data_IF_479723746743
#
_entry.id   IF_479723746743
#
_cell.length_a   1.000
_cell.length_b   1.000
_cell.length_c   1.000
_cell.angle_alpha   90.00
_cell.angle_beta   90.00
_cell.angle_gamma   90.00
#
_symmetry.space_group_name_H-M   'P 1'
#
loop_
_entity.id
_entity.type
_entity.pdbx_description
1 polymer ?
#
# COMPACT_ATOMS: atom_id res chain seq x y z
N UNK A 1 -9.39 -17.86 -12.93
CA UNK A 1 -8.90 -16.25 -12.75
C UNK A 1 -7.86 -16.44 -11.25
N UNK A 2 -6.53 -16.56 -11.95
CA UNK A 2 -5.50 -16.61 -10.70
C UNK A 2 -5.88 -14.76 -9.94
N UNK A 3 -5.39 -14.67 -8.66
CA UNK A 3 -5.96 -13.42 -7.61
C UNK A 3 -5.00 -12.13 -8.18
N UNK A 4 -3.77 -12.51 -8.70
CA UNK A 4 -2.92 -11.54 -9.20
C UNK A 4 -3.71 -11.14 -10.49
N UNK A 5 -4.07 -11.85 -11.64
CA UNK A 5 -4.16 -11.54 -12.65
C UNK A 5 -5.52 -10.32 -12.60
N UNK A 6 -6.43 -10.75 -11.83
CA UNK A 6 -7.44 -9.77 -10.81
C UNK A 6 -6.89 -8.65 -10.82
N UNK A 7 -5.94 -8.56 -9.69
CA UNK A 7 -5.25 -7.42 -9.35
C UNK A 7 -4.89 -6.86 -10.49
N UNK A 8 -4.05 -7.26 -11.37
CA UNK A 8 -3.24 -6.79 -12.51
C UNK A 8 -4.22 -6.05 -13.24
N UNK A 9 -5.88 -6.44 -13.70
CA UNK A 9 -6.52 -6.38 -15.00
C UNK A 9 -7.15 -5.09 -14.10
N UNK A 10 -7.44 -4.86 -12.88
CA UNK A 10 -8.55 -3.77 -12.14
C UNK A 10 -7.87 -2.57 -11.74
N UNK A 11 -5.59 -2.83 -11.44
CA UNK A 11 -5.37 -1.49 -11.58
C UNK A 11 -4.93 -1.23 -12.96
N UNK A 12 -4.77 -1.91 -14.00
CA UNK A 12 -4.37 -1.59 -14.99
C UNK A 12 -5.78 -0.08 -15.74
N UNK A 13 -7.05 -0.97 -15.21
CA UNK A 13 -8.47 -0.32 -15.63
C UNK A 13 -7.89 1.00 -14.92
N UNK A 14 -7.83 1.11 -13.47
CA UNK A 14 -8.01 2.10 -13.31
C UNK A 14 -6.57 3.00 -14.03
N UNK A 15 -5.66 2.76 -14.01
CA UNK A 15 -4.58 4.10 -14.47
C UNK A 15 -5.06 4.23 -16.00
N UNK A 16 -5.68 3.55 -16.65
CA UNK A 16 -6.37 3.93 -18.01
C UNK A 16 -7.39 4.78 -18.07
N UNK A 17 -8.29 4.50 -16.62
CA UNK A 17 -9.49 5.95 -16.40
C UNK A 17 -8.73 7.11 -15.94
N UNK A 18 -7.55 6.90 -15.07
CA UNK A 18 -7.27 8.24 -14.37
C UNK A 18 -6.21 9.03 -16.04
N UNK A 19 -5.68 7.85 -17.11
CA UNK A 19 -5.30 8.97 -18.17
C UNK A 19 -5.80 9.39 -19.49
N UNK A 20 -7.52 8.83 -19.34
CA UNK A 20 -8.68 9.82 -19.85
C UNK A 20 -9.33 10.47 -19.22
N UNK A 21 -9.07 11.32 -18.03
CA UNK A 21 -9.72 12.31 -17.16
C UNK A 21 -10.55 11.55 -16.43
N UNK A 22 -10.79 10.71 -16.37
CA UNK A 22 -11.47 10.27 -14.99
C UNK A 22 -10.69 10.33 -13.86
N UNK A 23 -11.85 10.29 -12.52
CA UNK A 23 -11.23 10.10 -11.18
C UNK A 23 -11.62 8.95 -11.30
N UNK A 24 -10.28 8.13 -10.10
CA UNK A 24 -10.84 6.92 -9.50
C UNK A 24 -11.50 6.71 -8.29
N UNK A 25 -12.16 6.31 -8.17
CA UNK A 25 -13.36 6.10 -7.31
C UNK A 25 -13.26 4.76 -6.97
N UNK A 26 -12.46 4.02 -5.90
CA UNK A 26 -12.55 2.22 -5.19
C UNK A 26 -14.07 1.69 -6.06
N UNK A 27 -15.05 2.37 -6.19
CA UNK A 27 -16.18 1.74 -6.15
C UNK A 27 -16.59 0.95 -7.58
N UNK A 28 -16.63 0.03 -7.97
CA UNK A 28 -16.78 -0.72 -9.42
C UNK A 28 -17.86 -0.33 -10.07
N UNK A 29 -17.71 -0.49 -11.13
CA UNK A 29 -18.62 -0.12 -12.24
C UNK A 29 -19.73 -0.21 -12.05
N UNK A 30 -20.63 1.20 -12.19
CA UNK A 30 -22.01 1.50 -12.54
C UNK A 30 -22.81 2.30 -11.52
N UNK A 31 -22.32 3.22 -10.38
CA UNK A 31 -22.92 4.29 -10.07
C UNK A 31 -21.95 5.42 -9.79
N UNK A 32 -22.04 6.23 -10.76
CA UNK A 32 -21.68 7.61 -10.64
C UNK A 32 -22.48 8.41 -9.16
N UNK A 33 -22.36 7.79 -7.93
CA UNK A 33 -23.20 8.78 -6.96
C UNK A 33 -22.35 10.02 -6.84
N UNK A 34 -22.57 10.58 -7.11
CA UNK A 34 -21.94 12.16 -6.56
C UNK A 34 -21.96 12.27 -5.18
N UNK A 35 -20.88 12.33 -4.61
CA UNK A 35 -20.44 12.40 -2.91
C UNK A 35 -20.14 10.89 -2.10
N UNK A 36 -20.06 9.92 -3.13
CA UNK A 36 -19.08 8.76 -2.50
C UNK A 36 -17.62 8.70 -2.19
N UNK A 37 -17.56 9.56 -0.72
CA UNK A 37 -16.01 9.48 -0.68
C UNK A 37 -16.02 8.13 -0.15
N UNK A 38 -14.88 7.28 -0.79
CA UNK A 38 -14.44 5.89 -0.10
C UNK A 38 -13.70 6.09 1.05
N UNK A 39 -14.14 6.00 2.23
CA UNK A 39 -13.50 6.14 3.47
C UNK A 39 -12.36 5.53 3.72
N UNK A 40 -11.61 5.30 3.27
CA UNK A 40 -10.00 4.22 3.09
C UNK A 40 -8.95 5.10 2.39
N UNK A 41 -9.52 5.64 1.17
CA UNK A 41 -8.38 6.54 0.23
C UNK A 41 -8.94 7.64 0.14
N UNK A 42 -9.64 8.55 1.04
CA UNK A 42 -9.79 10.23 0.83
C UNK A 42 -8.97 10.77 2.19
N UNK A 43 -8.59 11.61 2.08
CA UNK A 43 -7.61 12.55 2.53
C UNK A 43 -6.58 11.60 3.24
N UNK A 44 -5.79 11.53 2.18
CA UNK A 44 -4.56 10.67 2.72
C UNK A 44 -3.21 11.27 3.20
N UNK A 45 -3.26 12.50 1.56
CA UNK A 45 -2.32 13.54 1.82
C UNK A 45 -2.48 15.14 2.05
N UNK A 46 -1.81 15.52 2.77
CA UNK A 46 -1.81 17.48 3.07
C UNK A 46 -1.75 18.02 1.30
N UNK A 47 -2.34 19.48 1.76
CA UNK A 47 -2.42 19.97 0.47
C UNK A 47 -0.74 20.77 -0.05
N UNK A 48 0.32 20.35 1.28
CA UNK A 48 1.14 20.70 1.01
C UNK A 48 2.12 19.40 -0.04
N UNK A 49 1.58 18.53 0.19
CA UNK A 49 1.83 17.03 -0.01
C UNK A 49 1.51 16.94 -1.55
N UNK A 50 0.55 17.06 -1.56
CA UNK A 50 -0.15 17.32 -2.98
C UNK A 50 -0.16 18.42 -3.75
N UNK A 51 0.23 19.39 -3.65
CA UNK A 51 0.29 20.67 -4.58
C UNK A 51 1.43 20.71 -4.89
N UNK A 52 1.98 19.74 -5.10
CA UNK A 52 3.31 19.75 -5.58
C UNK A 52 3.56 18.40 -6.33
N UNK A 53 2.95 17.68 -6.71
CA UNK A 53 2.87 16.56 -7.60
C UNK A 53 1.68 16.86 -8.50
N UNK A 54 2.03 16.10 -9.68
CA UNK A 54 0.61 16.06 -11.10
C UNK A 54 -0.41 15.69 -10.26
N UNK A 55 -1.84 16.36 -10.88
CA UNK A 55 -2.91 15.91 -10.43
C UNK A 55 -3.43 14.39 -10.34
N UNK A 56 -2.69 13.99 -11.78
CA UNK A 56 -2.82 12.47 -12.34
C UNK A 56 -2.21 11.49 -11.19
N UNK A 57 -1.15 11.59 -10.35
CA UNK A 57 -0.42 10.68 -9.44
C UNK A 57 -1.79 10.84 -7.98
N UNK A 58 -2.13 12.07 -7.99
CA UNK A 58 -3.18 11.65 -6.70
C UNK A 58 -4.18 10.92 -6.83
N UNK A 59 -4.83 11.39 -8.04
CA UNK A 59 -5.90 10.78 -8.21
C UNK A 59 -5.45 9.20 -8.55
N UNK A 60 -4.56 9.03 -9.08
CA UNK A 60 -4.23 7.30 -9.18
C UNK A 60 -4.11 6.51 -8.09
N UNK A 61 -3.88 6.96 -6.69
CA UNK A 61 -3.76 6.74 -4.95
C UNK A 61 -4.98 6.14 -4.93
N UNK A 62 -4.58 4.57 -4.66
CA UNK A 62 -5.29 3.83 -4.20
C UNK A 62 -5.21 3.01 -2.96
N UNK A 63 -4.05 4.16 -1.87
CA UNK A 63 -3.62 3.51 -0.77
C UNK A 63 -4.76 3.65 0.78
N UNK A 64 -4.19 3.49 1.60
CA UNK A 64 -4.96 3.36 3.11
C UNK A 64 -4.06 4.17 4.05
N UNK A 65 -3.28 4.32 3.48
CA UNK A 65 -2.37 5.61 4.39
C UNK A 65 -1.46 6.57 3.91
N UNK A 66 -0.11 7.09 4.60
CA UNK A 66 0.84 7.49 4.02
C UNK A 66 1.86 7.54 4.73
N UNK A 67 2.90 6.54 4.09
CA UNK A 67 3.78 5.57 4.48
C UNK A 67 4.81 6.74 4.17
N UNK A 68 4.81 7.50 3.40
CA UNK A 68 5.97 8.72 3.48
C UNK A 68 6.02 9.29 4.27
N UNK A 69 4.98 10.05 5.16
CA UNK A 69 5.19 11.06 6.22
C UNK A 69 5.38 9.98 7.30
N UNK A 70 4.99 8.87 7.64
CA UNK A 70 5.38 8.02 8.45
C UNK A 70 6.84 7.19 8.66
N UNK A 71 7.24 6.99 7.58
CA UNK A 71 8.56 6.45 7.28
C UNK A 71 10.06 7.09 7.74
N UNK A 72 9.44 8.23 7.53
CA UNK A 72 10.48 9.47 8.54
C UNK A 72 11.84 9.44 7.68
N UNK A 73 11.31 9.77 6.36
CA UNK A 73 13.09 9.67 5.24
C UNK A 73 13.84 10.58 5.43
N UNK A 74 15.53 10.01 5.23
CA UNK A 74 16.46 11.27 5.48
C UNK A 74 17.17 11.24 4.42
N UNK A 75 17.84 12.10 4.32
CA UNK A 75 18.16 12.72 2.51
C UNK A 75 19.45 11.97 2.85
N UNK A 76 19.70 11.03 1.21
CA UNK A 76 21.23 10.47 0.60
C UNK A 76 19.94 9.36 1.02
N UNK A 77 19.09 8.44 1.17
CA UNK A 77 18.58 7.22 1.50
C UNK A 77 18.44 6.77 0.21
N UNK A 78 18.39 5.38 -0.10
CA UNK A 78 17.76 4.55 -1.05
C UNK A 78 16.35 4.05 -0.76
N UNK A 79 15.17 4.78 -1.41
CA UNK A 79 14.00 4.40 -1.24
C UNK A 79 13.19 3.18 -1.69
N UNK A 80 12.10 1.97 -1.56
CA UNK A 80 11.89 1.49 -2.37
C UNK A 80 10.32 1.36 -2.12
N UNK A 81 9.51 1.42 -2.82
CA UNK A 81 7.90 1.47 -3.16
C UNK A 81 7.33 0.09 -3.66
N UNK A 82 7.16 -0.51 -2.87
CA UNK A 82 6.46 -2.33 -3.24
C UNK A 82 4.99 -1.62 -4.00
N UNK A 83 4.56 -1.75 -4.75
CA UNK A 83 3.28 -1.59 -5.38
C UNK A 83 3.01 -0.28 -6.15
N UNK A 84 4.04 0.54 -6.40
CA UNK A 84 4.21 1.94 -6.78
C UNK A 84 2.87 2.64 -7.33
N UNK A 85 2.26 1.98 -8.23
CA UNK A 85 0.90 2.43 -8.73
C UNK A 85 1.21 4.07 -9.81
N UNK A 86 0.18 4.67 -9.58
CA UNK A 86 0.92 6.05 -10.46
C UNK A 86 2.00 6.87 -9.75
N UNK A 87 2.64 6.22 -9.11
CA UNK A 87 3.91 7.01 -8.21
C UNK A 87 3.96 7.64 -7.36
N UNK A 88 2.77 7.78 -6.89
CA UNK A 88 2.47 9.39 -5.54
C UNK A 88 4.02 8.85 -4.23
N UNK A 89 4.07 8.14 -3.70
CA UNK A 89 4.52 7.80 -2.72
C UNK A 89 6.46 7.51 -3.02
N UNK A 90 6.80 7.31 -4.38
CA UNK A 90 7.78 7.61 -5.06
C UNK A 90 8.35 8.79 -5.47
N UNK A 91 7.46 9.85 -5.87
CA UNK A 91 8.28 11.30 -6.26
C UNK A 91 7.85 11.96 -4.83
N UNK A 92 6.81 11.79 -3.76
CA UNK A 92 7.06 11.95 -2.52
C UNK A 92 8.67 11.83 -1.99
N UNK A 93 8.86 10.58 -2.04
CA UNK A 93 10.46 10.21 -1.27
C UNK A 93 11.18 10.58 -1.81
N UNK A 94 11.83 10.68 -2.95
CA UNK A 94 12.33 10.98 -3.77
C UNK A 94 12.80 12.83 -3.62
N UNK A 95 11.58 13.44 -3.46
CA UNK A 95 12.14 14.59 -2.72
C UNK A 95 11.99 15.17 -1.45
N UNK A 96 11.85 14.22 -0.86
CA UNK A 96 12.57 13.94 0.66
C UNK A 96 14.20 13.34 0.64
N UNK A 97 14.61 12.77 -0.01
CA UNK A 97 15.93 11.75 0.14
C UNK A 97 16.42 13.35 -0.93
N UNK A 98 15.97 13.85 -1.08
CA UNK A 98 17.07 14.64 -2.18
C UNK A 98 17.48 14.41 -3.14
N UNK A 99 18.27 14.86 -3.64
CA UNK A 99 19.27 14.83 -4.94
C UNK A 99 20.60 13.54 -4.60
N UNK A 100 21.13 13.46 -3.53
CA UNK A 100 21.72 12.82 -3.15
C UNK A 100 21.11 10.92 -2.77
N UNK A 101 19.99 11.27 -2.84
CA UNK A 101 19.27 10.07 -2.24
C UNK A 101 18.82 9.37 -3.75
N UNK A 102 17.63 8.42 -3.61
CA UNK A 102 17.10 7.52 -5.17
C UNK A 102 15.92 6.71 -4.35
N UNK A 103 14.82 7.30 -5.26
CA UNK A 103 13.54 6.30 -5.10
C UNK A 103 13.59 5.57 -5.77
N UNK A 104 12.95 4.12 -5.39
CA UNK A 104 12.67 3.11 -7.13
C UNK A 104 10.91 2.94 -6.30
N UNK A 105 10.27 2.96 -7.74
CA UNK A 105 8.65 2.03 -7.60
C UNK A 105 8.32 0.52 -8.63
N UNK A 106 8.22 0.16 -7.92
CA UNK A 106 7.73 -1.10 -8.03
C UNK A 106 6.45 -1.27 -8.45
N UNK A 107 6.48 -1.59 -9.46
CA UNK A 107 4.56 -2.28 -9.89
C UNK A 107 5.11 -3.41 -11.08
N UNK A 108 3.81 -4.05 -11.09
CA UNK A 108 3.80 -5.27 -12.35
C UNK A 108 2.86 -4.74 -13.12
N UNK A 109 1.95 -3.89 -13.17
CA UNK A 109 1.09 -3.34 -14.31
C UNK A 109 1.47 -2.28 -15.17
N UNK A 110 1.55 -2.77 -16.43
CA UNK A 110 2.22 -1.82 -17.52
C UNK A 110 1.76 -0.02 -17.84
N UNK A 111 0.52 0.16 -17.78
CA UNK A 111 -0.36 0.78 -17.89
C UNK A 111 0.32 1.87 -16.31
N UNK A 112 -0.05 1.21 -15.01
CA UNK A 112 0.52 2.30 -13.70
C UNK A 112 1.80 2.35 -13.65
N UNK A 113 3.02 1.50 -14.55
CA UNK A 113 4.22 2.34 -14.85
C UNK A 113 4.63 3.21 -15.82
N UNK A 114 3.46 3.16 -16.61
CA UNK A 114 3.49 4.07 -18.01
C UNK A 114 2.86 5.69 -17.34
N UNK A 115 1.82 5.56 -16.61
CA UNK A 115 1.33 6.83 -15.36
C UNK A 115 2.40 7.31 -14.63
N UNK A 116 3.06 6.02 -14.06
CA UNK A 116 4.20 6.85 -12.81
C UNK A 116 5.56 7.49 -13.60
N UNK A 117 5.86 7.19 -14.89
CA UNK A 117 6.58 8.15 -15.75
C UNK A 117 6.08 9.25 -16.07
N UNK A 118 5.47 9.54 -16.69
CA UNK A 118 4.30 10.59 -17.17
C UNK A 118 4.34 11.48 -15.97
N UNK A 119 3.94 11.13 -14.82
CA UNK A 119 3.48 11.55 -13.86
C UNK A 119 5.14 12.03 -13.36
N UNK A 120 6.55 11.54 -13.00
CA UNK A 120 7.77 11.69 -12.82
C UNK A 120 7.95 12.70 -14.17
N UNK A 121 7.66 12.62 -15.17
CA UNK A 121 8.58 13.97 -16.26
C UNK A 121 7.62 15.00 -15.58
N UNK A 122 6.67 14.63 -15.55
CA UNK A 122 5.81 16.22 -15.08
C UNK A 122 5.82 16.73 -13.88
N UNK A 123 6.47 16.19 -12.82
CA UNK A 123 7.41 16.58 -11.47
C UNK A 123 8.48 17.40 -11.27
N UNK A 124 9.16 16.80 -12.76
CA UNK A 124 10.93 17.35 -12.93
C UNK A 124 11.22 16.63 -11.85
N UNK A 125 11.21 15.13 -11.94
CA UNK A 125 12.01 14.49 -10.42
C UNK A 125 12.63 13.49 -11.07
N UNK A 126 14.28 13.71 -10.80
CA UNK A 126 15.26 12.98 -11.67
C UNK A 126 15.67 12.18 -11.45
N UNK A 127 15.76 11.81 -9.59
CA UNK A 127 16.30 10.58 -8.82
C UNK A 127 15.20 9.34 -8.13
N UNK A 128 14.11 9.17 -9.54
CA UNK A 128 13.55 8.44 -9.18
C UNK A 128 13.59 7.27 -10.38
N UNK A 129 13.29 5.84 -10.33
CA UNK A 129 13.77 4.52 -11.16
C UNK A 129 12.36 3.78 -11.29
N UNK A 130 11.68 3.56 -12.23
CA UNK A 130 9.91 2.83 -11.82
C UNK A 130 10.71 1.35 -12.38
N UNK A 131 10.35 0.10 -11.93
CA UNK A 131 11.13 -0.97 -12.14
C UNK A 131 10.11 -1.93 -12.61
N UNK A 132 9.52 -2.71 -13.54
CA UNK A 132 8.60 -3.47 -13.63
C UNK A 132 8.75 -4.92 -13.09
N UNK A 133 7.99 -5.77 -12.17
CA UNK A 133 8.11 -6.86 -11.60
C UNK A 133 6.74 -7.03 -10.39
N UNK A 134 7.71 -8.29 -9.53
CA UNK A 134 6.10 -8.63 -8.93
C UNK A 134 7.03 -8.60 -7.49
N UNK A 135 6.44 -8.19 -6.19
CA UNK A 135 6.51 -7.69 -4.86
C UNK A 135 7.27 -9.29 -4.35
N UNK A 136 6.93 -10.54 -5.11
CA UNK A 136 7.70 -11.64 -4.47
C UNK A 136 8.59 -11.80 -4.92
N UNK A 137 9.44 -11.02 -6.24
CA UNK A 137 10.50 -11.13 -6.46
C UNK A 137 10.77 -10.04 -7.00
N UNK A 138 11.80 -9.31 -6.09
CA UNK A 138 11.93 -7.75 -6.12
C UNK A 138 13.46 -7.32 -6.93
N UNK A 139 13.26 -6.85 -8.53
CA UNK A 139 14.50 -7.15 -8.97
C UNK A 139 15.64 -5.97 -8.92
N UNK A 140 15.43 -6.09 -7.51
CA UNK A 140 16.88 -5.39 -7.30
C UNK A 140 18.08 -6.17 -5.97
N UNK A 141 19.35 -6.07 -5.76
CA UNK A 141 20.33 -6.84 -5.07
C UNK A 141 20.04 -7.07 -3.56
N UNK A 142 20.38 -8.07 -3.24
CA UNK A 142 20.56 -8.03 -1.80
C UNK A 142 20.99 -6.86 -1.10
N UNK A 143 20.72 -6.28 0.48
CA UNK A 143 20.94 -5.38 0.99
C UNK A 143 21.72 -4.09 -0.03
N UNK A 144 20.79 -3.33 -0.84
CA UNK A 144 20.43 -2.35 -1.87
C UNK A 144 19.48 -1.08 -1.32
N UNK A 145 19.11 -1.39 -0.47
CA UNK A 145 17.75 -0.05 -0.32
C UNK A 145 17.76 0.33 0.86
N UNK A 146 18.09 0.98 1.52
CA UNK A 146 17.71 1.69 3.24
C UNK A 146 16.30 1.76 3.99
N UNK A 147 14.93 1.83 3.14
CA UNK A 147 13.62 2.15 3.36
C UNK A 147 13.20 1.08 2.21
N UNK A 148 11.90 0.52 2.81
CA UNK A 148 11.06 -0.31 2.14
C UNK A 148 9.98 0.87 2.24
N UNK A 149 9.21 1.29 1.54
CA UNK A 149 7.59 1.54 1.83
C UNK A 149 6.67 0.54 0.66
N UNK A 150 5.34 0.71 1.60
CA UNK A 150 4.57 0.44 0.67
C UNK A 150 2.80 0.89 1.34
N UNK A 151 1.99 0.86 -0.03
CA UNK A 151 0.67 1.32 0.41
C UNK A 151 -0.41 0.85 0.09
N UNK A 152 -1.03 -0.15 1.03
CA UNK A 152 -1.94 -1.22 0.51
C UNK A 152 -1.60 -2.38 -0.53
N UNK A 153 -0.34 -2.70 -0.42
CA UNK A 153 -0.56 -3.82 -1.28
C UNK A 153 -0.09 -5.35 -1.04
N UNK A 154 0.75 -5.13 -0.07
CA UNK A 154 1.49 -6.45 0.48
C UNK A 154 0.20 -7.58 0.97
N UNK A 155 -0.71 -6.60 1.21
CA UNK A 155 -2.41 -7.47 1.64
C UNK A 155 -3.14 -8.27 0.48
N UNK A 156 -2.59 -7.70 -1.30
CA UNK A 156 -2.75 -8.23 -2.27
C UNK A 156 -2.43 -9.70 -2.85
N UNK A 157 -1.23 -9.82 -2.18
CA UNK A 157 -0.11 -10.86 -2.26
C UNK A 157 -0.63 -11.77 -1.89
N UNK A 158 -1.00 -13.44 -2.99
CA UNK A 158 -1.18 -15.05 -2.18
C UNK A 158 -0.21 -15.03 -1.54
N UNK A 159 1.48 -15.23 -1.49
CA UNK A 159 2.39 -15.50 -0.98
C UNK A 159 3.42 -14.58 0.06
N UNK A 160 2.73 -13.91 1.11
CA UNK A 160 3.04 -12.23 2.00
C UNK A 160 4.57 -12.99 2.12
N UNK A 161 4.73 -14.10 3.01
CA UNK A 161 5.90 -14.77 3.43
C UNK A 161 6.83 -14.25 2.42
N UNK A 162 6.85 -14.99 1.46
CA UNK A 162 7.91 -15.01 0.12
C UNK A 162 8.40 -13.42 -0.22
N UNK A 163 6.64 -11.98 0.19
CA UNK A 163 6.77 -11.01 -0.39
C UNK A 163 7.83 -10.21 1.06
N UNK A 164 8.07 -10.95 2.29
CA UNK A 164 8.10 -10.57 3.65
C UNK A 164 9.97 -10.41 3.36
N UNK A 165 10.26 -12.35 2.79
CA UNK A 165 11.59 -12.34 3.02
C UNK A 165 12.35 -11.70 1.55
N UNK A 166 11.64 -11.42 0.44
CA UNK A 166 12.43 -10.75 -0.41
C UNK A 166 12.51 -8.94 -0.10
N UNK A 167 11.12 -8.50 0.51
CA UNK A 167 11.86 -6.96 1.19
C UNK A 167 12.83 -7.42 2.33
N UNK A 168 12.84 -8.42 2.95
CA UNK A 168 14.07 -8.45 4.14
C UNK A 168 15.59 -8.79 3.51
N UNK A 169 15.36 -9.54 2.23
CA UNK A 169 16.51 -9.59 1.51
C UNK A 169 17.41 -8.56 0.66
N UNK A 170 16.51 -7.61 0.19
CA UNK A 170 16.79 -6.31 -0.45
C UNK A 170 16.95 -5.04 0.42
N UNK A 171 16.87 -4.98 1.28
CA UNK A 171 16.93 -4.22 2.57
C UNK A 171 18.42 -3.94 3.10
N UNK A 172 19.50 -3.33 3.41
CA UNK A 172 20.36 -2.92 3.97
C UNK A 172 20.91 -3.57 5.58
N UNK A 173 21.35 -4.11 6.30
CA UNK A 173 21.65 -4.23 7.44
C UNK A 173 21.04 -2.66 8.04
N UNK A 174 20.42 -2.49 9.05
CA UNK A 174 20.27 -1.45 9.85
C UNK A 174 18.77 -0.08 9.20
N UNK A 175 18.27 -1.14 7.85
CA UNK A 175 17.37 -0.45 7.25
C UNK A 175 15.63 -0.64 7.26
N UNK A 176 14.54 -0.26 7.29
CA UNK A 176 13.31 -0.53 7.73
C UNK A 176 12.42 -0.21 6.70
N UNK A 177 11.34 -1.33 7.01
CA UNK A 177 10.11 -1.40 6.58
C UNK A 177 9.29 -0.58 7.29
N UNK A 178 8.65 -0.26 6.21
CA UNK A 178 7.53 1.00 6.81
C UNK A 178 6.39 1.27 5.66
N UNK A 179 4.90 0.41 6.49
CA UNK A 179 4.20 -0.29 5.60
C UNK A 179 2.88 0.50 5.96
N UNK A 180 1.92 1.12 5.19
CA UNK A 180 0.52 1.32 5.56
C UNK A 180 -0.23 -0.06 4.67
N UNK A 181 -0.91 -0.58 6.36
CA UNK A 181 -1.76 -1.45 4.93
C UNK A 181 -3.48 -1.64 5.95
N UNK A 182 -4.77 -2.73 5.44
CA UNK A 182 -5.65 -3.01 6.12
C UNK A 182 -4.84 -3.97 6.97
N UNK A 183 -5.42 -4.28 8.63
CA UNK A 183 -5.12 -5.14 9.08
C UNK A 183 -6.14 -5.29 10.00
N UNK A 184 -6.64 -6.54 10.31
CA UNK A 184 -7.72 -6.85 11.52
C UNK A 184 -7.29 -7.25 13.00
N UNK A 185 -8.14 -6.90 13.67
CA UNK A 185 -8.36 -7.12 14.91
C UNK A 185 -9.23 -8.15 15.56
N UNK A 186 -8.41 -9.35 16.36
CA UNK A 186 -9.03 -10.71 16.36
C UNK A 186 -9.29 -11.13 15.19
N UNK A 187 -10.33 -12.28 15.11
CA UNK A 187 -10.54 -13.80 14.43
C UNK A 187 -11.91 -12.24 13.53
N UNK A 188 -11.99 -12.19 12.43
CA UNK A 188 -13.27 -11.94 11.29
C UNK A 188 -13.67 -13.12 10.76
N UNK A 189 -15.20 -13.47 10.89
CA UNK A 189 -15.47 -14.66 10.41
C UNK A 189 -15.19 -14.76 8.88
N UNK A 190 -15.25 -15.68 8.12
CA UNK A 190 -14.33 -16.58 6.90
C UNK A 190 -16.31 -16.00 5.91
N UNK A 191 -17.23 -15.75 6.62
CA UNK A 191 -18.67 -15.31 5.82
C UNK A 191 -18.66 -13.82 5.77
N UNK A 192 -17.95 -13.10 6.34
CA UNK A 192 -17.84 -11.68 6.73
C UNK A 192 -16.86 -10.91 5.89
N UNK A 193 -15.77 -12.14 6.00
CA UNK A 193 -14.26 -11.87 4.58
C UNK A 193 -15.05 -11.87 3.32
N UNK A 194 -15.50 -12.87 3.01
CA UNK A 194 -16.20 -13.11 1.56
C UNK A 194 -17.13 -12.07 1.32
N UNK A 195 -18.02 -11.33 2.14
CA UNK A 195 -18.92 -10.43 1.87
C UNK A 195 -18.22 -9.03 1.98
N UNK A 196 -17.34 -8.66 2.57
CA UNK A 196 -16.49 -7.70 2.79
C UNK A 196 -15.65 -7.37 1.71
N UNK A 197 -14.90 -8.72 1.05
CA UNK A 197 -14.49 -8.91 -0.39
C UNK A 197 -15.12 -8.27 -1.51
N UNK A 198 -16.44 -8.07 -1.12
CA UNK A 198 -16.93 -7.46 -2.57
C UNK A 198 -16.87 -6.24 -2.32
N UNK A 199 -16.52 -5.64 -0.83
CA UNK A 199 -17.02 -3.98 -0.45
C UNK A 199 -15.51 -3.09 -0.77
N UNK A 200 -14.42 -3.82 -0.19
CA UNK A 200 -13.17 -3.33 -0.42
C UNK A 200 -12.22 -4.07 -1.12
N UNK A 201 -11.72 -4.02 -2.49
CA UNK A 201 -10.97 -4.93 -3.25
C UNK A 201 -9.39 -4.78 -2.08
N UNK A 202 -9.99 -4.15 -1.41
CA UNK A 202 -8.77 -3.62 -0.42
C UNK A 202 -8.34 -4.21 1.06
N UNK A 203 -9.90 -5.04 1.08
CA UNK A 203 -9.77 -6.13 2.69
C UNK A 203 -9.41 -7.84 2.25
N UNK A 204 -9.72 -7.92 1.22
CA UNK A 204 -9.36 -9.03 0.94
C UNK A 204 -7.46 -9.39 0.94
N UNK A 205 -7.59 -10.61 2.13
CA UNK A 205 -6.41 -10.56 2.35
C UNK A 205 -5.58 -10.12 3.07
N UNK A 206 -6.37 -8.73 3.86
CA UNK A 206 -5.85 -8.29 5.56
C UNK A 206 -5.61 -9.21 6.22
N UNK A 207 -4.59 -9.06 6.60
CA UNK A 207 -3.88 -9.96 7.84
C UNK A 207 -4.50 -9.17 9.64
N UNK A 208 -4.70 -10.38 10.51
CA UNK A 208 -4.28 -10.32 11.26
C UNK A 208 -3.73 -9.39 12.38
N UNK A 209 -3.38 -8.58 13.00
CA UNK A 209 -1.87 -7.83 13.83
C UNK A 209 -1.30 -9.10 13.86
N UNK A 210 -1.45 -10.12 15.06
CA UNK A 210 -0.88 -11.29 15.38
C UNK A 210 -0.06 -11.76 14.01
N UNK A 211 -0.72 -12.23 13.51
CA UNK A 211 -0.49 -13.18 12.05
C UNK A 211 0.78 -11.96 11.31
N UNK A 212 0.37 -10.82 10.82
CA UNK A 212 1.33 -9.60 10.31
C UNK A 212 2.30 -9.59 11.13
N UNK A 213 2.56 -9.56 12.84
CA UNK A 213 4.17 -10.02 13.46
C UNK A 213 4.36 -10.73 13.61
N UNK A 214 3.47 -12.33 13.45
CA UNK A 214 4.42 -13.43 13.32
C UNK A 214 5.30 -13.53 11.92
N UNK A 215 4.73 -13.57 10.72
CA UNK A 215 5.25 -13.13 9.16
C UNK A 215 6.63 -12.67 9.16
N UNK A 216 6.44 -11.18 9.58
CA UNK A 216 7.47 -9.93 9.78
C UNK A 216 8.69 -10.76 10.79
N UNK A 217 8.40 -11.48 11.64
CA UNK A 217 9.68 -12.18 12.96
C UNK A 217 10.31 -12.95 11.78
N UNK A 218 9.38 -14.01 11.39
CA UNK A 218 10.08 -15.28 10.80
C UNK A 218 10.87 -15.18 9.60
N UNK A 219 10.54 -13.67 8.35
CA UNK A 219 10.99 -13.06 7.31
C UNK A 219 12.12 -12.56 8.06
N UNK A 220 12.96 -12.57 9.57
CA UNK A 220 14.08 -11.77 10.12
C UNK A 220 13.89 -10.59 10.88
N UNK A 221 12.49 -10.12 10.62
CA UNK A 221 12.74 -8.51 11.05
C UNK A 221 12.61 -8.61 12.42
N UNK A 222 12.96 -7.25 13.25
CA UNK A 222 13.00 -6.84 14.58
C UNK A 222 12.53 -6.01 14.77
N UNK A 223 11.77 -5.16 15.59
CA UNK A 223 11.92 -3.83 16.30
C UNK A 223 10.30 -3.80 15.30
N UNK A 224 9.51 -4.44 15.66
CA UNK A 224 7.75 -4.96 15.10
C UNK A 224 7.00 -3.89 15.88
N UNK A 225 6.62 -2.52 15.40
CA UNK A 225 5.35 -1.86 15.52
C UNK A 225 4.35 -2.12 14.62
N UNK A 226 3.41 -2.21 15.32
CA UNK A 226 1.68 -1.76 14.28
C UNK A 226 0.43 -1.02 15.36
N UNK A 227 0.70 0.16 14.35
CA UNK A 227 0.26 1.39 14.89
C UNK A 227 -0.86 1.41 14.31
N UNK A 228 -2.68 1.26 14.92
CA UNK A 228 -3.68 1.85 14.02
C UNK A 228 -3.70 3.54 13.80
N UNK A 229 -3.99 3.90 12.73
CA UNK A 229 -3.95 5.18 11.71
C UNK A 229 -5.07 5.91 11.56
N UNK A 230 -6.13 4.24 11.64
CA UNK A 230 -7.79 4.83 11.09
C UNK A 230 -8.41 3.49 11.27
N UNK A 231 -9.48 3.44 12.51
CA UNK A 231 -10.58 2.55 12.65
C UNK A 231 -11.81 2.63 11.47
N UNK A 232 -12.10 1.79 11.08
CA UNK A 232 -13.44 1.84 9.92
C UNK A 232 -14.73 1.60 10.61
N UNK A 233 -15.93 2.09 10.48
CA UNK A 233 -17.29 2.11 11.41
C UNK A 233 -17.97 0.94 10.02
N UNK A 234 -18.30 0.38 10.79
CA UNK A 234 -19.18 -0.50 9.34
C UNK A 234 -20.49 0.65 8.97
N UNK A 235 -20.93 2.10 9.66
CA UNK A 235 -21.67 2.78 9.03
C UNK A 235 -21.33 3.48 8.19
N UNK A 236 -20.10 3.95 7.83
CA UNK A 236 -19.12 4.47 6.68
C UNK A 236 -19.47 3.93 5.61
N UNK A 237 -19.19 2.56 5.86
CA UNK A 237 -19.48 1.63 4.36
C UNK A 237 -21.53 1.14 3.95
N UNK A 238 -22.26 1.56 5.26
CA UNK A 238 -23.38 0.99 5.08
C UNK A 238 -24.24 1.53 3.39
N UNK A 239 -24.51 2.42 3.54
CA UNK A 239 -24.71 2.99 1.62
C UNK A 239 -24.28 1.39 0.33
N UNK A 240 -22.92 1.35 0.62
CA UNK A 240 -22.54 1.04 -0.13
C UNK A 240 -23.25 -0.54 0.16
N UNK A 241 -22.52 -1.26 1.18
CA UNK A 241 -22.93 -2.87 1.59
C UNK A 241 -24.63 -3.31 1.50
N UNK A 242 -25.47 -2.04 1.21
CA UNK A 242 -27.11 -2.38 1.49
C UNK A 242 -27.39 -2.02 -0.23
N UNK A 243 -26.49 -1.20 -0.69
CA UNK A 243 -26.63 -1.36 -1.95
C UNK A 243 -25.93 -2.71 -3.07
N UNK A 244 -25.18 -3.69 -2.32
CA UNK A 244 -24.81 -4.71 -2.85
C UNK A 244 -25.46 -5.42 -2.43
N UNK A 245 -26.81 -5.66 -1.80
CA UNK A 245 -27.87 -6.48 -0.92
C UNK A 245 -26.99 -7.55 -0.05
N UNK A 246 -26.19 -7.00 1.44
CA UNK A 246 -25.67 -7.61 2.12
C UNK A 246 -26.52 -6.74 3.15
N UNK A 247 -26.70 -8.21 4.08
CA UNK A 247 -27.86 -7.42 5.53
C UNK A 247 -26.43 -6.54 6.16
N UNK A 248 -26.85 -5.17 6.57
CA UNK A 248 -25.51 -4.89 7.26
C UNK A 248 -25.64 -4.83 8.80
N UNK A 249 -26.91 -4.88 9.41
CA UNK A 249 -27.23 -4.99 10.80
C UNK A 249 -26.95 -6.22 11.26
N UNK A 250 -27.03 -7.40 10.08
CA UNK A 250 -26.74 -8.73 10.87
C UNK A 250 -24.68 -9.14 11.20
N UNK A 251 -24.52 -8.10 10.06
CA UNK A 251 -22.54 -8.50 9.84
C UNK A 251 -22.33 -7.82 10.95
N UNK A 252 -22.65 -6.08 11.17
CA UNK A 252 -22.38 -5.17 11.82
C UNK A 252 -21.89 -5.62 13.12
N UNK A 253 -22.65 -6.52 14.15
CA UNK A 253 -21.86 -6.87 15.97
C UNK A 253 -20.78 -7.55 15.50
N UNK A 254 -20.57 -7.97 14.25
CA UNK A 254 -19.41 -9.00 14.44
C UNK A 254 -17.92 -8.45 13.43
N UNK A 255 -18.14 -7.45 13.00
CA UNK A 255 -16.95 -6.50 12.41
C UNK A 255 -16.74 -5.32 13.18
N UNK A 256 -17.73 -4.84 13.70
CA UNK A 256 -17.48 -2.97 14.16
C UNK A 256 -16.12 -3.16 15.14
N UNK A 257 -15.10 -2.07 14.43
CA UNK A 257 -13.96 -1.65 14.96
C UNK A 257 -12.64 -2.87 14.90
N UNK A 258 -13.29 -4.05 14.49
CA UNK A 258 -12.19 -4.97 13.95
C UNK A 258 -11.34 -4.36 12.59
N UNK A 259 -11.84 -3.47 11.93
CA UNK A 259 -11.04 -3.42 10.80
C UNK A 259 -10.00 -1.78 10.96
N UNK A 260 -8.89 -1.64 10.52
CA UNK A 260 -8.37 -0.38 10.39
C UNK A 260 -7.28 -0.14 9.49
N UNK A 261 -6.79 0.46 9.16
CA UNK A 261 -5.90 1.17 8.68
C UNK A 261 -4.48 0.94 9.64
N UNK A 262 -3.38 0.65 9.18
CA UNK A 262 -2.54 0.15 9.99
C UNK A 262 -1.11 1.12 9.65
N UNK A 263 0.01 1.77 10.59
CA UNK A 263 1.30 1.96 9.90
C UNK A 263 1.93 0.88 10.71
N UNK A 264 2.63 -0.29 9.23
CA UNK A 264 3.61 -0.91 10.36
C UNK A 264 4.80 -0.76 9.85
N UNK A 265 5.43 -0.61 11.36
CA UNK A 265 7.28 -0.65 11.08
C UNK A 265 7.96 -1.96 11.67
N UNK A 266 8.86 -2.18 10.83
CA UNK A 266 9.79 -3.19 11.06
C UNK A 266 11.73 -2.59 10.52
N UNK A 267 12.46 -3.76 11.63
CA UNK A 267 13.75 -3.19 11.06
C UNK A 267 14.14 -4.55 11.01
N UNK A 268 15.38 -4.37 9.67
CA UNK A 268 16.71 -5.48 9.17
C UNK A 268 17.77 -5.20 10.31
N UNK A 269 17.64 -6.17 11.49
CA UNK A 269 18.99 -5.86 12.73
C UNK A 269 20.22 -5.54 11.50
N UNK A 270 21.22 -4.51 12.28
CA UNK A 270 22.56 -4.47 11.93
C UNK A 270 23.35 -5.13 11.89
N UNK A 271 23.34 -6.41 12.39
CA UNK A 271 24.02 -7.38 12.68
C UNK A 271 23.35 -9.14 12.67
N UNK A 272 24.03 -9.85 12.27
CA UNK A 272 23.46 -11.47 12.78
C UNK A 272 23.47 -11.83 14.11
N UNK A 273 22.08 -12.50 15.21
CA UNK A 273 22.32 -12.31 15.99
C UNK A 273 23.58 -12.88 17.04
N UNK A 274 24.07 -11.74 17.83
CA UNK A 274 25.11 -12.45 18.83
C UNK A 274 26.57 -11.42 18.13
N UNK A 275 26.36 -10.94 16.99
CA UNK A 275 27.45 -9.65 16.55
C UNK A 275 27.46 -8.26 17.44
N UNK A 276 26.59 -8.73 18.35
CA UNK A 276 26.84 -7.06 19.43
C UNK A 276 26.74 -8.01 20.58
N UNK A 277 28.19 -8.56 21.28
CA UNK A 277 28.01 -9.19 22.49
C UNK A 277 29.56 -8.31 22.88
#
# INVERSE_FOLDING_TARGET
MELKEVVREKYGEAARRVTSGGSNGCCGAGAALDGCCDPITSNLYDASQTGVLPEEAVRASLGCGNPTALASLNPGETVLDLGSGGGIDVLLSARRVGPAGKAYGLDMTDDMLALARENQRKAGVENVEFLKGEIEHIPLPDNSVDVIISNCVIKLSADKDRVLREAFRVLKPGGRLAVSDVVTRGQVPDEVRQSMLLWVGCIAGALQQEDYSAKLTAAGFASIEIEPTRVYNIEDARAFLSGQGIDVDAIAPKVEGKFMSAFIRAAKPCCAPGCCA
#
